data_IF_474856097544
#
_entry.id   IF_474856097544
#
_cell.length_a   1.000
_cell.length_b   1.000
_cell.length_c   1.000
_cell.angle_alpha   90.00
_cell.angle_beta   90.00
_cell.angle_gamma   90.00
#
_symmetry.space_group_name_H-M   'P 1'
#
loop_
_entity.id
_entity.type
_entity.pdbx_description
1 polymer ?
#
# COMPACT_ATOMS: atom_id res chain seq x y z
N UNK A 1 -12.37 -0.18 -19.32
CA UNK A 1 -11.31 -0.22 -19.17
C UNK A 1 -10.52 1.64 -19.68
N UNK A 2 -10.08 2.64 -19.07
CA UNK A 2 -9.52 3.71 -19.34
C UNK A 2 -8.23 3.56 -20.17
N UNK A 3 -7.90 4.33 -20.52
CA UNK A 3 -6.88 4.82 -21.54
C UNK A 3 -5.43 5.09 -20.48
N UNK A 4 -6.19 5.84 -19.37
CA UNK A 4 -5.52 6.16 -18.26
C UNK A 4 -5.04 5.45 -17.48
N UNK A 5 -5.63 4.32 -17.59
CA UNK A 5 -5.13 2.68 -16.35
C UNK A 5 -3.83 2.38 -17.13
N UNK A 6 -4.09 2.48 -18.33
CA UNK A 6 -2.37 1.60 -18.84
C UNK A 6 -1.33 2.82 -19.41
N UNK A 7 -1.93 3.66 -19.54
CA UNK A 7 -0.46 5.25 -19.27
C UNK A 7 0.22 5.61 -18.09
N UNK A 8 -0.87 5.18 -17.20
CA UNK A 8 -0.10 5.33 -15.49
C UNK A 8 0.61 4.02 -15.54
N UNK A 9 0.15 2.62 -15.78
CA UNK A 9 1.40 1.44 -15.75
C UNK A 9 2.57 1.51 -16.07
N UNK A 10 2.52 2.34 -17.33
CA UNK A 10 3.30 2.47 -18.28
C UNK A 10 4.21 3.38 -17.76
N UNK A 11 4.37 4.48 -17.16
CA UNK A 11 4.70 5.70 -16.70
C UNK A 11 5.50 5.44 -14.71
N UNK A 12 4.51 4.47 -14.52
CA UNK A 12 4.58 4.27 -13.22
C UNK A 12 6.06 3.95 -12.56
N UNK A 13 6.36 3.15 -13.01
CA UNK A 13 7.85 2.74 -12.47
C UNK A 13 9.25 3.90 -12.97
N UNK A 14 8.38 4.85 -14.16
CA UNK A 14 9.64 5.77 -14.37
C UNK A 14 9.20 6.78 -13.19
N UNK A 15 7.75 7.52 -12.66
CA UNK A 15 7.93 8.23 -11.81
C UNK A 15 8.34 7.91 -10.37
N UNK A 16 7.98 6.09 -10.11
CA UNK A 16 8.46 6.08 -9.01
C UNK A 16 10.08 5.31 -8.34
N UNK A 17 10.83 5.30 -9.51
CA UNK A 17 12.12 4.99 -9.81
C UNK A 17 13.01 6.52 -8.86
N UNK A 18 12.72 7.35 -8.86
CA UNK A 18 13.19 8.44 -8.54
C UNK A 18 13.10 8.09 -6.76
N UNK A 19 12.00 8.40 -6.43
CA UNK A 19 11.77 7.82 -4.85
C UNK A 19 12.19 6.84 -4.26
N UNK A 20 11.87 5.60 -5.40
CA UNK A 20 12.97 4.36 -4.94
C UNK A 20 14.14 4.42 -4.66
N UNK A 21 14.89 4.92 -5.31
CA UNK A 21 16.54 5.48 -5.21
C UNK A 21 16.73 6.17 -4.05
N UNK A 22 15.97 7.22 -3.88
CA UNK A 22 16.29 7.97 -2.95
C UNK A 22 15.71 8.05 -1.27
N UNK A 23 15.43 6.52 -1.08
CA UNK A 23 14.87 5.89 0.05
C UNK A 23 13.75 4.93 0.27
N UNK A 24 13.16 5.08 -0.54
CA UNK A 24 11.63 4.41 -0.46
C UNK A 24 11.94 2.75 -0.43
N UNK A 25 13.11 2.68 -1.19
CA UNK A 25 13.60 1.27 -0.98
C UNK A 25 13.85 0.67 0.24
N UNK A 26 14.31 1.68 0.97
CA UNK A 26 15.28 1.33 2.26
C UNK A 26 13.98 1.38 2.81
N UNK A 27 13.26 2.27 3.04
CA UNK A 27 12.37 1.97 3.95
C UNK A 27 11.35 0.50 3.94
N UNK A 28 10.80 0.00 2.47
CA UNK A 28 10.18 -1.18 2.11
C UNK A 28 11.17 -1.90 2.43
N UNK A 29 12.63 -2.33 2.74
CA UNK A 29 13.63 -3.70 3.19
C UNK A 29 13.32 -3.30 4.68
N UNK A 30 13.50 -2.53 5.39
CA UNK A 30 13.44 -2.54 6.52
C UNK A 30 12.13 -2.91 7.29
N UNK A 31 10.88 -2.09 6.35
CA UNK A 31 9.59 -2.60 7.18
C UNK A 31 9.35 -4.13 6.93
N UNK A 32 9.44 -5.12 5.90
CA UNK A 32 8.67 -5.27 5.12
C UNK A 32 9.94 -7.06 5.31
N UNK A 33 11.04 -6.64 6.13
CA UNK A 33 11.89 -7.62 6.80
C UNK A 33 10.89 -8.35 7.97
N UNK A 34 10.15 -7.83 8.66
CA UNK A 34 9.39 -8.09 10.27
C UNK A 34 8.43 -8.59 9.49
N UNK A 35 7.80 -8.45 8.08
CA UNK A 35 6.68 -9.78 8.12
C UNK A 35 6.91 -11.24 8.20
N UNK A 36 5.85 -11.99 8.79
CA UNK A 36 6.23 -13.11 9.08
C UNK A 36 4.66 -14.00 8.74
N UNK A 37 4.87 -15.14 8.69
CA UNK A 37 3.22 -16.39 8.37
C UNK A 37 3.08 -16.46 7.56
N UNK A 38 1.69 -16.19 7.11
CA UNK A 38 0.49 -16.57 6.27
C UNK A 38 0.62 -14.79 5.97
N UNK A 39 1.05 -14.18 4.10
CA UNK A 39 1.13 -12.70 4.35
C UNK A 39 0.42 -12.31 2.85
N UNK A 40 -0.77 -11.24 3.18
CA UNK A 40 -0.82 -10.57 1.87
C UNK A 40 -0.55 -9.23 1.82
N UNK A 41 -0.26 -9.25 0.58
CA UNK A 41 0.11 -7.66 0.13
C UNK A 41 -1.30 -7.18 -0.69
N UNK A 42 -1.53 -6.34 -0.32
CA UNK A 42 -3.01 -5.65 -1.36
C UNK A 42 -2.25 -4.93 -2.69
N UNK A 43 -2.61 -4.18 -3.17
CA UNK A 43 -2.19 -3.32 -4.98
C UNK A 43 -0.61 -3.50 -4.89
N UNK A 44 -0.29 -4.81 -5.03
CA UNK A 44 1.36 -5.15 -5.70
C UNK A 44 1.64 -4.41 -6.84
N UNK A 45 0.43 -3.62 -7.44
CA UNK A 45 1.59 -2.82 -8.50
C UNK A 45 2.55 -3.40 -9.88
N UNK A 46 3.66 -3.38 -10.00
CA UNK A 46 4.26 -3.83 -10.49
C UNK A 46 5.53 -5.15 -10.02
N UNK A 47 5.25 -4.65 -8.62
CA UNK A 47 5.95 -6.04 -7.86
C UNK A 47 6.75 -5.36 -7.06
N UNK A 48 7.06 -3.90 -6.85
CA UNK A 48 8.09 -3.35 -5.99
C UNK A 48 8.49 -3.92 -4.69
N UNK A 49 7.71 -4.95 -3.86
CA UNK A 49 7.95 -5.29 -2.88
C UNK A 49 8.31 -6.89 -2.53
N UNK A 50 8.46 -7.57 -3.93
CA UNK A 50 8.91 -8.84 -4.15
C UNK A 50 10.29 -9.81 -3.75
N UNK A 51 11.32 -8.25 -3.70
CA UNK A 51 12.49 -8.65 -3.41
C UNK A 51 12.58 -8.91 -1.89
N UNK A 52 12.20 -7.53 -0.82
CA UNK A 52 12.28 -7.32 0.28
C UNK A 52 11.37 -8.46 1.64
N UNK A 53 10.56 -9.66 1.18
CA UNK A 53 10.39 -10.25 2.18
C UNK A 53 10.98 -11.14 2.85
N UNK A 54 11.21 -11.26 3.58
CA UNK A 54 12.08 -12.37 4.36
C UNK A 54 11.89 -13.57 4.66
N UNK A 55 12.60 -14.82 5.01
CA UNK A 55 12.29 -16.02 5.56
C UNK A 55 10.97 -16.15 6.45
N UNK A 56 10.68 -15.47 7.37
CA UNK A 56 10.07 -14.87 8.33
C UNK A 56 8.41 -15.33 7.48
N UNK A 57 8.26 -15.57 6.47
CA UNK A 57 7.08 -15.25 5.25
C UNK A 57 6.98 -16.84 5.29
N UNK A 58 5.64 -17.41 5.81
CA UNK A 58 5.86 -18.43 5.06
C UNK A 58 4.76 -19.11 4.09
N UNK A 59 4.18 -18.21 3.58
CA UNK A 59 2.92 -18.25 2.25
C UNK A 59 2.73 -16.38 1.98
N UNK A 60 2.74 -16.12 0.32
CA UNK A 60 2.96 -14.96 0.05
C UNK A 60 1.82 -14.80 -1.15
N UNK A 61 0.58 -13.84 -0.42
CA UNK A 61 -0.54 -13.65 -1.57
C UNK A 61 -0.02 -12.18 -1.79
N UNK A 62 -0.37 -11.97 -3.03
CA UNK A 62 -0.51 -10.59 -3.74
C UNK A 62 -1.80 -10.24 -4.73
N UNK A 63 -2.53 -9.23 -4.32
CA UNK A 63 -3.63 -8.78 -5.08
C UNK A 63 -3.31 -7.06 -5.67
N UNK A 64 -3.32 -7.28 -6.82
CA UNK A 64 -4.03 -6.07 -7.58
C UNK A 64 -4.88 -6.24 -8.55
N UNK A 65 -5.84 -4.57 -8.68
CA UNK A 65 -6.96 -4.99 -9.32
C UNK A 65 -6.69 -4.85 -10.80
N UNK A 66 -5.86 -3.69 -11.16
CA UNK A 66 -4.90 -3.22 -12.65
C UNK A 66 -4.80 -4.13 -13.82
N UNK A 67 -5.13 -4.88 -14.43
CA UNK A 67 -4.41 -6.10 -15.40
C UNK A 67 -3.31 -5.65 -16.30
N UNK A 68 -3.00 -4.36 -16.33
CA UNK A 68 -1.63 -4.16 -17.15
C UNK A 68 -0.88 -3.98 -15.93
N UNK A 69 -1.04 -3.58 -14.77
CA UNK A 69 0.03 -3.52 -13.70
C UNK A 69 0.03 -5.26 -12.79
N UNK A 70 -1.00 -5.56 -12.71
CA UNK A 70 -0.83 -7.38 -12.78
C UNK A 70 0.00 -8.44 -13.46
N UNK A 71 -0.14 -8.25 -14.90
CA UNK A 71 0.82 -8.51 -15.51
C UNK A 71 1.91 -8.21 -15.63
N UNK A 72 2.70 -7.05 -15.50
CA UNK A 72 3.40 -6.68 -14.87
C UNK A 72 4.18 -7.31 -13.65
N UNK A 73 3.01 -7.56 -12.73
CA UNK A 73 3.75 -8.33 -11.14
C UNK A 73 4.02 -9.94 -11.71
N UNK A 74 2.99 -10.43 -12.36
CA UNK A 74 3.09 -12.06 -12.65
C UNK A 74 4.49 -12.09 -13.42
N UNK A 75 4.55 -11.32 -14.54
CA UNK A 75 6.58 -11.37 -14.86
C UNK A 75 7.68 -11.61 -14.31
N UNK A 76 7.04 -10.31 -13.08
CA UNK A 76 8.26 -10.27 -12.42
C UNK A 76 8.64 -11.01 -11.44
N UNK A 77 7.13 -11.71 -10.80
CA UNK A 77 7.25 -12.74 -9.93
C UNK A 77 7.88 -13.88 -10.32
N UNK A 78 7.73 -14.07 -11.70
CA UNK A 78 7.88 -15.83 -12.22
C UNK A 78 9.91 -15.30 -12.68
N UNK A 79 9.83 -13.88 -13.05
CA UNK A 79 11.71 -13.74 -13.28
C UNK A 79 12.09 -13.89 -12.30
N UNK A 80 12.01 -13.50 -10.79
CA UNK A 80 12.36 -13.80 -9.89
C UNK A 80 12.20 -15.16 -9.19
N UNK A 81 11.53 -15.89 -9.54
CA UNK A 81 11.24 -17.20 -9.09
C UNK A 81 10.71 -17.12 -7.69
N UNK A 82 9.73 -15.85 -7.56
CA UNK A 82 8.89 -15.84 -6.65
C UNK A 82 7.61 -16.65 -6.19
N UNK A 83 6.99 -17.07 -5.02
CA UNK A 83 6.72 -18.26 -4.77
C UNK A 83 5.37 -18.25 -4.18
N UNK A 84 5.01 -16.11 -4.37
CA UNK A 84 3.99 -15.69 -4.33
C UNK A 84 3.12 -16.01 -4.86
N UNK A 85 1.82 -16.00 -4.33
CA UNK A 85 0.11 -16.48 -5.39
C UNK A 85 -0.34 -15.10 -5.98
N UNK A 86 0.01 -14.85 -7.25
CA UNK A 86 -0.48 -13.66 -7.72
C UNK A 86 -2.48 -13.12 -8.07
N UNK A 87 -2.91 -12.46 -7.23
CA UNK A 87 -4.58 -13.15 -8.18
C UNK A 87 -5.09 -11.19 -7.91
N UNK A 88 -6.05 -11.35 -8.65
CA UNK A 88 -6.88 -9.62 -9.46
C UNK A 88 -7.62 -9.78 -8.25
N UNK A 89 -7.90 -9.12 -7.10
CA UNK A 89 -8.84 -8.33 -6.43
C UNK A 89 -8.07 -6.86 -6.05
N UNK A 90 -9.60 -6.19 -5.90
CA UNK A 90 -9.32 -4.51 -5.60
C UNK A 90 -9.54 -4.97 -3.77
N UNK A 91 -8.70 -3.99 -3.14
CA UNK A 91 -8.84 -3.79 -1.97
C UNK A 91 -10.23 -3.82 -1.10
N UNK A 92 -11.06 -3.27 -1.84
CA UNK A 92 -12.33 -2.97 -0.59
C UNK A 92 -13.40 -4.30 -1.50
N UNK A 93 -12.80 -5.45 -1.87
CA UNK A 93 -13.72 -6.73 -2.22
C UNK A 93 -12.79 -7.98 -2.14
N UNK A 94 -12.02 -8.21 -0.71
CA UNK A 94 -11.00 -9.21 -0.63
C UNK A 94 -11.64 -10.74 -0.58
N UNK A 95 -11.32 -11.75 -1.70
CA UNK A 95 -11.83 -13.19 -1.91
C UNK A 95 -10.97 -13.77 -1.06
N UNK A 96 -10.75 -14.00 0.03
CA UNK A 96 -10.48 -14.81 1.06
C UNK A 96 -11.61 -14.45 2.36
N UNK A 97 -11.23 -15.42 3.20
CA UNK A 97 -12.05 -15.54 4.05
C UNK A 97 -11.64 -14.61 5.19
N UNK A 98 -12.32 -14.65 6.44
CA UNK A 98 -12.26 -14.28 7.97
C UNK A 98 -10.83 -14.80 8.08
N UNK A 99 -9.72 -13.77 9.10
CA UNK A 99 -8.60 -13.80 9.35
C UNK A 99 -7.83 -15.50 8.89
N UNK A 100 -7.78 -15.21 7.94
CA UNK A 100 -6.89 -15.98 6.74
C UNK A 100 -5.56 -15.31 7.08
N UNK A 101 -4.52 -14.29 7.46
CA UNK A 101 -3.54 -13.95 7.39
C UNK A 101 -3.12 -13.87 8.62
N UNK A 102 -1.63 -13.92 9.05
CA UNK A 102 -0.86 -13.01 10.07
C UNK A 102 -0.42 -11.74 9.66
N UNK A 103 -0.29 -11.39 8.91
CA UNK A 103 0.25 -10.44 8.25
C UNK A 103 -0.77 -9.30 7.17
N UNK A 104 -0.78 -8.28 6.48
CA UNK A 104 -1.14 -7.30 5.47
C UNK A 104 -0.43 -6.41 4.97
N UNK A 105 0.00 -6.68 4.18
CA UNK A 105 0.98 -5.10 3.57
C UNK A 105 0.58 -4.35 2.88
N UNK A 106 0.40 -2.66 3.04
CA UNK A 106 -0.03 -2.20 2.12
C UNK A 106 0.87 -0.76 2.06
N UNK A 107 1.50 -0.52 0.69
CA UNK A 107 2.22 0.20 -0.08
C UNK A 107 1.73 1.34 -0.79
N UNK A 108 1.92 2.47 -0.80
CA UNK A 108 1.28 3.61 -1.49
C UNK A 108 -0.40 3.39 -2.24
N UNK A 109 -0.65 1.92 -1.55
CA UNK A 109 -2.55 1.74 -2.07
C UNK A 109 -3.58 2.45 -1.44
N UNK A 110 -3.69 2.98 -0.32
CA UNK A 110 -4.67 3.18 0.61
C UNK A 110 -5.19 4.70 0.27
N UNK A 111 -3.88 5.32 -0.62
CA UNK A 111 -4.79 6.71 -1.08
C UNK A 111 -4.80 6.47 -2.57
N UNK A 112 -5.05 5.22 -2.98
CA UNK A 112 -5.62 4.89 -4.87
C UNK A 112 -6.79 3.92 -4.89
N UNK A 113 -7.55 3.94 -3.61
CA UNK A 113 -8.64 2.89 -3.44
C UNK A 113 -9.47 3.51 -3.57
N UNK A 114 -10.94 3.59 -4.15
CA UNK A 114 -11.99 4.19 -4.04
C UNK A 114 -13.01 4.66 -2.81
N UNK A 115 -12.94 3.32 -2.04
CA UNK A 115 -13.55 3.49 -0.58
C UNK A 115 -12.54 3.15 0.40
N UNK A 116 -11.51 4.17 0.56
CA UNK A 116 -10.60 3.57 1.67
C UNK A 116 -11.31 3.32 3.49
N UNK A 117 -12.21 3.69 3.57
CA UNK A 117 -12.91 2.61 5.08
C UNK A 117 -13.37 1.65 4.56
N UNK A 118 -14.00 1.07 3.79
CA UNK A 118 -14.33 -0.15 2.99
C UNK A 118 -12.80 -1.39 2.68
N UNK A 119 -11.84 -0.52 2.35
CA UNK A 119 -10.83 -1.45 1.93
C UNK A 119 -10.11 -1.44 3.29
N UNK A 120 -10.29 -0.89 4.48
CA UNK A 120 -9.66 -0.52 5.85
C UNK A 120 -10.37 -1.97 6.41
N UNK A 121 -11.29 -1.95 6.23
CA UNK A 121 -12.22 -2.94 7.12
C UNK A 121 -12.00 -4.61 6.35
N UNK A 122 -11.78 -4.48 5.54
CA UNK A 122 -11.67 -5.49 4.70
C UNK A 122 -10.02 -6.21 4.60
N UNK A 123 -8.93 -5.27 5.43
CA UNK A 123 -7.78 -5.77 5.47
C UNK A 123 -7.60 -5.89 7.13
N UNK A 124 -9.14 -5.38 7.56
CA UNK A 124 -9.32 -6.00 9.03
C UNK A 124 -9.97 -7.22 9.28
N UNK A 125 -10.33 -7.15 8.13
CA UNK A 125 -11.40 -8.70 8.47
C UNK A 125 -10.63 -10.30 8.17
N UNK A 126 -9.96 -9.92 6.78
CA UNK A 126 -9.26 -10.84 6.55
C UNK A 126 -8.05 -11.04 7.87
N UNK A 127 -7.39 -10.51 8.39
CA UNK A 127 -6.23 -10.46 9.45
C UNK A 127 -7.30 -11.41 10.60
N UNK A 128 -5.88 -12.43 11.10
CA UNK A 128 -6.43 -12.85 12.07
C UNK A 128 -6.62 -12.18 13.80
N UNK A 129 -7.51 -12.58 14.41
CA UNK A 129 -6.57 -11.77 15.54
C UNK A 129 -5.38 -11.59 16.10
N UNK A 130 -5.24 -9.92 16.45
CA UNK A 130 -3.90 -10.16 16.87
C UNK A 130 -2.93 -9.89 15.55
N UNK A 131 -3.42 -10.21 14.32
CA UNK A 131 -2.71 -10.01 13.12
C UNK A 131 -2.00 -8.64 12.81
N UNK A 132 -1.27 -8.37 12.36
CA UNK A 132 -0.56 -7.32 11.68
C UNK A 132 -0.71 -6.44 10.49
N UNK A 133 -1.34 -5.08 10.47
CA UNK A 133 -1.37 -4.22 9.39
C UNK A 133 0.13 -3.12 9.23
N UNK A 134 1.15 -3.66 8.13
CA UNK A 134 2.37 -3.10 7.59
C UNK A 134 1.78 -2.35 6.65
N UNK A 135 2.38 -1.14 7.14
CA UNK A 135 2.48 0.40 6.20
C UNK A 135 3.31 0.53 5.56
N UNK A 136 3.25 1.64 4.57
CA UNK A 136 3.79 2.82 4.29
C UNK A 136 2.69 3.55 3.42
N UNK A 137 2.38 4.93 3.88
CA UNK A 137 0.93 4.90 3.29
C UNK A 137 1.20 6.97 3.33
N UNK A 138 0.82 7.41 2.10
CA UNK A 138 0.08 8.77 1.83
C UNK A 138 -0.86 9.59 2.70
N UNK A 139 -0.38 10.92 3.31
CA UNK A 139 -1.69 11.18 4.12
C UNK A 139 -1.80 12.63 4.11
N UNK A 140 -2.51 13.11 4.56
CA UNK A 140 -3.12 14.37 5.13
C UNK A 140 -2.07 15.00 6.09
N UNK A 141 -1.52 16.13 5.27
CA UNK A 141 -0.26 16.97 6.28
C UNK A 141 -1.11 16.90 7.94
N UNK A 142 -0.53 17.27 8.50
CA UNK A 142 -1.10 17.68 9.72
C UNK A 142 -0.74 19.53 9.74
N UNK A 143 0.25 20.16 9.05
CA UNK A 143 0.76 21.02 9.03
C UNK A 143 -0.66 21.70 8.34
N UNK A 144 -1.49 23.06 8.78
CA UNK A 144 -2.65 23.47 7.75
C UNK A 144 -2.24 23.92 5.99
N UNK A 145 -1.18 24.69 6.31
CA UNK A 145 -0.62 25.39 4.75
C UNK A 145 -0.49 24.07 3.92
N UNK A 146 0.62 22.75 4.33
CA UNK A 146 0.41 21.74 3.34
C UNK A 146 -1.05 21.47 2.82
N UNK A 147 -1.92 21.08 3.73
CA UNK A 147 -3.10 20.37 3.97
C UNK A 147 -4.03 21.27 2.89
N UNK A 148 -3.96 22.43 2.89
CA UNK A 148 -4.75 23.53 1.97
C UNK A 148 -4.14 23.55 0.13
N UNK A 149 -2.28 22.66 0.14
CA UNK A 149 -2.06 23.03 -0.75
C UNK A 149 -2.70 21.40 -1.19
N UNK A 150 -2.63 20.43 -0.56
CA UNK A 150 -3.49 19.34 -0.66
C UNK A 150 -4.73 19.25 -1.46
N UNK A 151 -5.49 19.52 -0.70
CA UNK A 151 -6.92 20.15 -1.17
C UNK A 151 -6.71 20.95 -2.17
N UNK A 152 -6.33 21.97 -2.67
CA UNK A 152 -6.27 22.61 -4.04
C UNK A 152 -5.60 21.60 -4.86
N UNK A 153 -4.13 21.22 -4.91
CA UNK A 153 -3.84 20.27 -6.09
C UNK A 153 -4.69 18.81 -6.17
N UNK A 154 -5.34 18.17 -5.52
CA UNK A 154 -5.80 16.90 -5.18
C UNK A 154 -6.91 16.49 -6.67
N UNK A 155 -7.66 17.16 -7.26
CA UNK A 155 -7.96 16.96 -8.74
C UNK A 155 -7.31 16.76 -8.87
N UNK A 156 -6.34 17.59 -9.45
CA UNK A 156 -5.30 17.32 -10.46
C UNK A 156 -4.46 15.69 -10.51
N UNK A 157 -3.70 15.54 -8.86
CA UNK A 157 -3.77 14.73 -8.24
C UNK A 157 -4.14 13.08 -8.92
N UNK A 158 -5.15 13.55 -8.72
CA UNK A 158 -6.25 12.35 -8.92
C UNK A 158 -6.41 11.87 -10.55
N UNK A 159 -6.37 12.77 -10.73
CA UNK A 159 -6.47 12.72 -12.49
C UNK A 159 -5.29 12.35 -13.22
N UNK A 160 -3.99 12.82 -12.56
CA UNK A 160 -2.59 12.65 -12.96
C UNK A 160 -2.27 11.37 -13.12
N UNK A 161 -2.74 10.92 -11.59
CA UNK A 161 -1.65 9.18 -11.03
C UNK A 161 -2.57 8.70 -10.17
N UNK A 162 -3.98 8.95 -10.46
CA UNK A 162 -5.07 8.14 -9.92
C UNK A 162 -5.28 7.57 -8.26
N UNK A 163 -4.57 8.86 -7.38
CA UNK A 163 -4.76 8.70 -6.11
C UNK A 163 -5.11 10.22 -5.42
N UNK A 164 -5.01 10.10 -4.71
CA UNK A 164 -5.85 11.15 -3.17
C UNK A 164 -4.34 11.40 -2.23
N UNK A 165 -3.74 12.64 -2.69
CA UNK A 165 -3.05 13.18 -1.71
C UNK A 165 -3.37 14.13 -0.36
N UNK A 166 -4.54 13.60 -0.04
CA UNK A 166 -4.83 14.09 1.17
C UNK A 166 -6.22 13.83 2.15
N UNK A 167 -5.62 12.02 2.11
CA UNK A 167 -6.61 11.66 2.39
C UNK A 167 -6.21 11.53 3.90
N UNK A 168 -7.56 11.10 5.69
CA UNK A 168 -6.85 11.26 6.56
C UNK A 168 -6.23 9.33 6.95
N UNK A 169 -5.47 8.92 6.65
CA UNK A 169 -5.28 7.36 6.14
C UNK A 169 -4.86 6.77 7.68
N UNK A 170 -4.19 7.69 8.25
CA UNK A 170 -3.82 7.24 10.10
C UNK A 170 -5.53 7.07 10.85
N UNK A 171 -6.43 7.72 10.58
CA UNK A 171 -7.25 8.15 11.48
C UNK A 171 -8.49 6.92 11.00
N UNK A 172 -8.30 6.86 9.28
CA UNK A 172 -9.06 5.44 8.46
C UNK A 172 -8.96 4.26 9.71
N UNK A 173 -7.62 4.04 9.64
CA UNK A 173 -6.40 3.08 10.26
C UNK A 173 -7.72 2.69 12.13
N UNK A 174 -6.92 3.42 12.26
CA UNK A 174 -7.69 3.70 13.86
C UNK A 174 -8.92 3.58 14.18
N UNK A 175 -10.14 4.35 13.23
CA UNK A 175 -11.33 3.93 13.03
C UNK A 175 -11.81 2.78 12.84
N UNK A 176 -11.10 1.57 12.16
CA UNK A 176 -11.45 0.60 11.45
C UNK A 176 -10.64 -0.41 12.76
N UNK A 177 -10.33 0.19 14.26
CA UNK A 177 -10.35 -0.43 15.56
C UNK A 177 -8.75 -1.35 15.01
N UNK A 178 -7.49 -0.69 14.26
CA UNK A 178 -6.14 -1.14 14.44
C UNK A 178 -5.67 -0.57 15.80
N UNK A 179 -4.66 -0.73 16.67
CA UNK A 179 -4.12 -0.31 17.57
C UNK A 179 -2.73 0.01 16.71
N UNK A 180 -2.34 0.89 16.67
CA UNK A 180 -1.07 1.36 15.74
C UNK A 180 -0.25 0.87 17.18
N UNK A 181 0.88 0.24 16.48
CA UNK A 181 2.26 -0.28 17.30
C UNK A 181 3.62 0.51 17.01
N UNK A 182 3.37 0.99 16.11
CA UNK A 182 4.65 1.73 15.60
C UNK A 182 4.11 2.88 14.56
N UNK A 183 4.93 3.43 14.51
CA UNK A 183 4.27 4.76 13.60
C UNK A 183 5.49 5.80 13.49
N UNK A 184 6.21 5.70 12.54
CA UNK A 184 6.80 7.25 11.73
C UNK A 184 6.03 8.29 10.66
N UNK A 185 6.06 9.44 11.19
CA UNK A 185 5.77 10.47 10.37
C UNK A 185 7.12 10.82 9.55
N UNK A 186 7.00 10.74 7.83
CA UNK A 186 7.74 10.74 7.31
C UNK A 186 7.66 11.75 5.60
N UNK A 187 8.53 11.83 4.75
CA UNK A 187 8.48 12.51 3.87
C UNK A 187 9.11 11.55 2.71
N UNK A 188 7.86 11.08 1.46
CA UNK A 188 8.10 10.83 0.30
C UNK A 188 9.37 11.37 -0.35
N UNK A 189 10.28 10.67 -0.71
CA UNK A 189 11.85 11.47 -1.46
C UNK A 189 11.18 11.88 -2.35
N UNK A 190 12.36 13.29 -3.17
CA UNK A 190 12.03 13.62 -4.77
C UNK A 190 10.54 13.64 -4.66
N UNK A 191 9.36 13.73 -3.97
CA UNK A 191 8.18 14.20 -4.45
C UNK A 191 7.75 15.34 -4.29
N UNK A 192 6.91 15.80 -4.90
CA UNK A 192 6.51 17.78 -4.77
C UNK A 192 5.71 17.82 -3.48
N UNK A 193 5.71 18.92 -2.62
CA UNK A 193 5.53 18.89 -1.34
C UNK A 193 3.62 18.16 -0.54
N UNK A 194 2.98 18.95 -1.98
CA UNK A 194 1.69 18.27 -1.53
C UNK A 194 1.40 17.18 -1.22
N UNK A 195 2.77 15.41 -1.95
CA UNK A 195 2.29 14.27 -1.75
C UNK A 195 3.03 13.69 -1.25
N UNK A 196 4.18 14.60 -0.29
CA UNK A 196 5.20 14.35 0.22
C UNK A 196 5.38 13.28 1.28
N UNK A 197 3.97 13.71 2.29
CA UNK A 197 3.60 13.58 4.08
C UNK A 197 3.21 11.90 3.79
N UNK A 198 3.80 11.37 4.29
CA UNK A 198 4.07 10.05 4.63
C UNK A 198 3.93 9.19 5.71
N UNK A 199 3.08 8.06 5.91
CA UNK A 199 3.52 7.89 7.77
C UNK A 199 4.13 6.33 6.62
N UNK A 200 4.62 5.69 7.91
CA UNK A 200 5.77 4.67 7.92
C UNK A 200 4.85 3.35 9.42
N UNK A 201 4.56 2.40 9.24
CA UNK A 201 4.39 1.53 10.29
C UNK A 201 3.90 0.46 10.58
N UNK A 202 3.54 0.23 11.43
CA UNK A 202 2.65 -1.12 11.91
C UNK A 202 1.25 -0.83 12.96
N UNK A 203 0.25 -1.53 12.61
CA UNK A 203 -1.00 -1.72 13.78
C UNK A 203 -1.50 -3.03 13.86
N UNK A 204 -1.96 -3.34 14.90
CA UNK A 204 -2.53 -4.81 15.25
C UNK A 204 -4.11 -4.64 15.17
N UNK A 205 -4.36 -5.85 14.82
CA UNK A 205 -6.00 -5.81 14.45
C UNK A 205 -6.60 -6.44 16.16
N UNK A 206 -7.26 -5.90 17.00
CA UNK A 206 -8.13 -6.51 18.06
C UNK A 206 -7.98 -8.05 18.41
N UNK A 207 -7.28 -7.80 19.77
CA UNK A 207 -7.68 -9.57 19.92
C UNK A 207 -9.15 -9.47 20.34
N UNK A 208 -9.97 -10.63 19.74
CA UNK A 208 -11.01 -10.68 20.21
C UNK A 208 -11.69 -10.75 21.52
#
# INVERSE_FOLDING_TARGET
MGLRSRFFAFTYDRFSKGSEKAGLAEMRRSLLAGASGDVLEIGGGTGANLGYYGAGVASLTITEPEPPMLKRLERKAREQNSKATVLRAPAEDLPFEDASFDAVVSTLVLCGVDDQPRAVRELRRVLRPGGRLIFIERVRSDDPRVAKMQNRMNPLNRFMVCCDCNRPTLETIRSAGFGVTALEQTELPKAPPFVRPLIVGTATAPVA
#
